data_IF_640324801944
#
_entry.id   IF_640324801944
#
_cell.length_a   1.000
_cell.length_b   1.000
_cell.length_c   1.000
_cell.angle_alpha   90.00
_cell.angle_beta   90.00
_cell.angle_gamma   90.00
#
_symmetry.space_group_name_H-M   'P 1'
#
loop_
_entity.id
_entity.type
_entity.pdbx_description
1 polymer ?
#
# COMPACT_ATOMS: atom_id res chain seq x y z
N UNK A 1 20.27 -14.29 16.93
CA UNK A 1 18.90 -13.25 17.51
C UNK A 1 18.49 -11.88 18.67
N UNK A 2 17.86 -11.62 17.38
CA UNK A 2 17.38 -10.21 17.90
C UNK A 2 16.13 -10.06 17.87
N UNK A 3 15.54 -9.78 19.70
CA UNK A 3 13.97 -10.69 20.08
C UNK A 3 13.16 -9.09 19.48
N UNK A 4 13.76 -8.04 18.97
CA UNK A 4 12.72 -7.13 18.36
C UNK A 4 13.02 -7.42 16.78
N UNK A 5 13.24 -8.32 16.06
CA UNK A 5 13.01 -8.32 14.33
C UNK A 5 12.69 -9.63 14.61
N UNK A 6 11.10 -9.99 13.68
CA UNK A 6 11.20 -10.88 12.69
C UNK A 6 11.32 -11.16 11.37
N UNK A 7 12.23 -12.18 11.02
CA UNK A 7 12.41 -12.32 9.64
C UNK A 7 12.47 -13.44 9.09
N UNK A 8 11.92 -12.84 7.73
CA UNK A 8 11.21 -14.36 6.47
C UNK A 8 12.53 -14.37 5.47
N UNK A 9 13.05 -15.41 4.82
CA UNK A 9 14.43 -15.32 3.42
C UNK A 9 13.68 -16.23 3.31
N UNK A 10 12.91 -16.89 2.72
CA UNK A 10 11.97 -17.60 1.19
C UNK A 10 10.38 -16.91 1.62
N UNK A 11 10.41 -16.91 -0.13
CA UNK A 11 8.99 -16.77 -1.02
C UNK A 11 8.70 -17.94 -0.53
N UNK A 12 7.47 -18.26 0.62
CA UNK A 12 6.76 -19.42 0.64
C UNK A 12 4.84 -19.35 0.02
N UNK A 13 4.73 -19.38 -1.06
CA UNK A 13 3.38 -18.81 -1.33
C UNK A 13 2.17 -19.66 -0.47
N UNK A 14 2.81 -20.73 -0.24
CA UNK A 14 1.54 -21.85 0.42
C UNK A 14 1.35 -21.36 1.93
N UNK A 15 1.90 -20.78 2.77
CA UNK A 15 1.95 -20.15 3.99
C UNK A 15 2.23 -19.00 3.88
N UNK A 16 1.57 -18.21 3.07
CA UNK A 16 1.78 -16.61 2.67
C UNK A 16 0.67 -15.92 3.98
N UNK A 17 -0.53 -16.56 3.89
CA UNK A 17 -1.94 -16.57 4.92
C UNK A 17 -1.42 -16.06 6.24
N UNK A 18 -0.94 -17.06 6.47
CA UNK A 18 -0.50 -17.09 8.23
C UNK A 18 0.52 -16.27 8.51
N UNK A 19 1.63 -16.15 7.68
CA UNK A 19 2.49 -15.04 7.62
C UNK A 19 2.54 -13.76 7.72
N UNK A 20 1.64 -13.69 6.93
CA UNK A 20 0.94 -12.09 6.97
C UNK A 20 0.63 -11.55 8.46
N UNK A 21 -0.12 -13.03 8.83
CA UNK A 21 -1.23 -12.26 10.21
C UNK A 21 0.11 -12.47 11.32
N UNK A 22 1.10 -13.90 11.55
CA UNK A 22 1.56 -13.41 12.22
C UNK A 22 2.82 -12.00 12.41
N UNK A 23 3.08 -11.22 11.18
CA UNK A 23 3.91 -10.68 11.08
C UNK A 23 2.95 -8.92 11.16
N UNK A 24 2.03 -8.75 12.18
CA UNK A 24 1.15 -8.06 12.64
C UNK A 24 2.00 -6.94 13.17
N UNK A 25 1.58 -5.04 13.14
CA UNK A 25 1.81 -4.52 13.71
C UNK A 25 0.96 -3.48 13.73
N UNK A 26 1.34 -2.87 14.91
CA UNK A 26 0.06 -1.23 15.25
C UNK A 26 1.12 -0.64 16.38
N UNK A 27 0.66 1.08 16.05
CA UNK A 27 1.34 2.00 16.80
C UNK A 27 0.23 2.25 17.65
N UNK A 28 -0.83 1.56 18.11
CA UNK A 28 -1.94 1.88 18.84
C UNK A 28 -3.19 2.41 18.32
N UNK A 29 -2.98 2.73 17.21
CA UNK A 29 -4.07 3.46 16.70
C UNK A 29 -4.60 2.76 14.92
N UNK A 30 -3.55 2.43 14.34
CA UNK A 30 -3.68 1.59 12.77
C UNK A 30 -2.76 0.49 13.47
N UNK A 31 -3.57 -0.58 12.76
CA UNK A 31 -3.05 -2.15 12.84
C UNK A 31 -2.81 -3.04 11.81
N UNK A 32 -2.27 -2.95 10.90
CA UNK A 32 -1.91 -4.13 9.72
C UNK A 32 -1.19 -5.34 9.72
N UNK A 33 -1.67 -6.10 9.06
CA UNK A 33 -1.22 -7.48 8.69
C UNK A 33 -0.11 -7.00 7.53
N UNK A 34 0.66 -7.89 7.69
CA UNK A 34 2.20 -7.46 6.35
C UNK A 34 1.58 -8.03 4.82
N UNK A 35 0.61 -8.28 5.07
CA UNK A 35 0.44 -8.50 3.19
C UNK A 35 0.63 -7.25 2.09
N UNK A 36 0.50 -7.76 0.93
CA UNK A 36 1.43 -7.44 0.30
C UNK A 36 0.91 -5.63 -0.66
N UNK A 37 1.56 -4.54 -0.70
CA UNK A 37 0.96 -3.49 -1.37
C UNK A 37 0.67 -3.73 -2.77
N UNK A 38 1.16 -4.76 -3.46
CA UNK A 38 0.60 -5.16 -5.07
C UNK A 38 -0.42 -6.07 -4.87
N UNK A 39 -0.95 -6.17 -5.61
CA UNK A 39 -2.18 -7.23 -6.24
C UNK A 39 -1.64 -8.72 -5.71
N UNK A 40 -2.03 -9.78 -4.99
CA UNK A 40 -1.24 -10.96 -4.65
C UNK A 40 -2.67 -11.41 -4.61
N UNK A 41 -2.85 -12.78 -5.70
CA UNK A 41 -3.86 -13.46 -5.88
C UNK A 41 -3.96 -14.80 -4.88
N UNK A 42 -3.04 -15.43 -4.34
CA UNK A 42 -2.98 -15.69 -2.88
C UNK A 42 -3.71 -15.36 -1.82
N UNK A 43 -3.46 -14.05 -1.43
CA UNK A 43 -3.67 -13.20 -0.28
C UNK A 43 -4.85 -13.38 -0.13
N UNK A 44 -5.54 -13.77 1.70
CA UNK A 44 -6.76 -13.70 1.67
C UNK A 44 -6.78 -12.87 2.96
N UNK A 45 -6.39 -11.87 3.18
CA UNK A 45 -6.53 -11.23 4.16
C UNK A 45 -6.37 -9.30 4.15
N UNK A 46 -7.62 -9.28 4.24
CA UNK A 46 -8.16 -7.62 3.87
C UNK A 46 -7.48 -7.03 5.30
N UNK A 47 -6.45 -6.09 5.77
CA UNK A 47 -5.84 -6.00 7.27
C UNK A 47 -5.27 -4.61 7.14
N UNK A 48 -6.31 -3.99 7.25
CA UNK A 48 -6.05 -2.59 7.93
C UNK A 48 -7.39 -2.28 9.41
N UNK A 49 -6.87 -2.55 10.16
CA UNK A 49 -7.73 -2.18 11.60
C UNK A 49 -7.49 -0.77 12.16
N UNK A 50 -8.45 -0.57 12.49
CA UNK A 50 -8.10 1.18 13.01
C UNK A 50 -8.80 1.23 14.53
N UNK A 51 -8.36 1.86 15.43
CA UNK A 51 -9.20 1.53 16.26
C UNK A 51 -9.72 1.07 17.18
N UNK A 52 -9.25 -0.22 17.48
CA UNK A 52 -9.78 -1.69 17.43
C UNK A 52 -11.54 -1.83 17.02
N UNK A 53 -11.15 -1.40 15.60
CA UNK A 53 -12.52 -1.54 14.91
C UNK A 53 -12.43 -3.04 14.58
N UNK A 54 -13.02 -4.09 14.77
CA UNK A 54 -12.95 -6.03 14.63
C UNK A 54 -13.00 -6.09 13.06
N UNK A 55 -13.56 -4.99 12.23
CA UNK A 55 -13.56 -5.12 10.84
C UNK A 55 -12.20 -4.44 10.00
N UNK A 56 -11.94 -5.63 9.11
CA UNK A 56 -11.06 -4.76 8.19
C UNK A 56 -11.76 -3.53 7.24
N UNK A 57 -11.03 -2.79 7.53
CA UNK A 57 -11.47 -1.43 6.68
C UNK A 57 -11.35 -1.12 5.65
N UNK A 58 -9.90 -1.02 4.90
CA UNK A 58 -9.66 -0.60 3.69
C UNK A 58 -8.04 -1.13 3.75
N UNK A 59 -7.93 -1.42 2.26
CA UNK A 59 -6.74 -1.27 1.77
C UNK A 59 -5.80 0.19 1.52
N UNK A 60 -5.23 0.79 3.20
CA UNK A 60 -4.51 1.70 3.00
C UNK A 60 -3.10 1.08 1.98
N UNK A 61 -2.68 0.70 1.94
CA UNK A 61 -1.07 0.37 1.32
C UNK A 61 -1.19 0.01 -0.43
N UNK A 62 -2.41 -0.58 -0.47
CA UNK A 62 -2.44 -1.03 -2.10
C UNK A 62 -1.63 0.48 -3.29
N UNK A 63 -0.70 -0.46 -3.73
CA UNK A 63 0.18 0.28 -5.04
C UNK A 63 -0.29 -0.93 -5.92
N UNK A 64 -0.24 -0.74 -7.26
CA UNK A 64 -0.21 -1.86 -8.77
C UNK A 64 0.40 -1.11 -9.38
N UNK A 65 1.92 -2.03 -9.91
CA UNK A 65 2.99 -2.25 -10.97
C UNK A 65 2.31 -2.53 -11.96
N UNK A 66 2.64 -2.15 -13.25
CA UNK A 66 2.74 -2.65 -14.25
C UNK A 66 3.86 -2.34 -15.09
N UNK A 67 4.61 -3.27 -16.11
CA UNK A 67 5.48 -3.44 -16.89
C UNK A 67 4.58 -3.71 -18.10
N UNK A 68 4.52 -2.90 -18.82
CA UNK A 68 3.73 -2.64 -20.21
C UNK A 68 2.30 -3.20 -19.71
N UNK A 69 1.59 -3.98 -20.21
CA UNK A 69 0.35 -4.80 -19.73
C UNK A 69 0.61 -5.74 -18.40
N UNK A 70 1.67 -6.28 -18.28
CA UNK A 70 1.77 -7.38 -17.17
C UNK A 70 1.89 -6.46 -15.73
N UNK A 71 1.01 -6.94 -14.78
CA UNK A 71 1.09 -6.42 -13.58
C UNK A 71 1.92 -7.22 -12.34
N UNK A 72 2.59 -6.43 -12.15
CA UNK A 72 3.24 -7.50 -10.81
C UNK A 72 2.12 -8.34 -10.02
N UNK A 73 2.14 -9.52 -9.66
CA UNK A 73 1.92 -10.36 -9.18
C UNK A 73 2.79 -11.79 -8.63
N UNK A 74 3.38 -11.78 -7.27
CA UNK A 74 4.14 -12.85 -6.75
C UNK A 74 3.63 -14.34 -6.76
N UNK A 75 2.44 -14.31 -7.55
CA UNK A 75 1.81 -15.97 -8.02
C UNK A 75 2.02 -16.07 -9.59
N UNK A 76 2.56 -15.13 -9.99
CA UNK A 76 2.11 -15.82 -11.55
C UNK A 76 3.54 -15.14 -12.00
N UNK A 77 4.87 -13.75 -11.28
CA UNK A 77 5.76 -13.76 -11.84
C UNK A 77 7.15 -15.01 -10.70
N UNK A 78 8.05 -15.08 -11.33
CA UNK A 78 9.07 -16.07 -10.84
C UNK A 78 9.96 -14.95 -9.62
N UNK A 79 9.87 -15.13 -8.16
CA UNK A 79 10.58 -14.55 -7.50
C UNK A 79 11.30 -15.23 -6.79
N UNK A 80 12.77 -14.08 -6.28
CA UNK A 80 13.92 -14.52 -6.05
C UNK A 80 14.49 -13.70 -5.21
N UNK A 81 15.40 -14.22 -3.75
CA UNK A 81 16.37 -13.49 -3.08
C UNK A 81 15.20 -12.39 -2.69
N UNK A 82 14.06 -13.48 -1.87
CA UNK A 82 13.00 -12.91 -1.12
C UNK A 82 13.57 -12.59 0.37
N UNK A 83 12.93 -11.52 0.64
CA UNK A 83 13.29 -10.89 2.20
C UNK A 83 12.13 -10.37 2.92
N UNK A 84 11.76 -10.34 4.14
CA UNK A 84 10.40 -9.58 4.78
C UNK A 84 11.44 -9.24 6.28
N UNK A 85 11.46 -8.46 6.87
CA UNK A 85 11.86 -7.92 8.11
C UNK A 85 10.33 -6.65 8.95
N UNK A 86 9.63 -7.40 9.99
CA UNK A 86 9.25 -6.58 10.92
C UNK A 86 9.79 -6.25 11.92
N UNK A 87 10.25 -4.82 12.18
CA UNK A 87 10.86 -4.32 13.30
C UNK A 87 9.86 -3.81 14.19
N UNK A 88 9.79 -4.51 15.64
CA UNK A 88 8.60 -4.79 16.78
C UNK A 88 8.72 -3.16 17.38
N UNK A 89 10.18 -2.80 17.64
CA UNK A 89 10.42 -1.29 18.42
C UNK A 89 10.35 -0.02 18.02
N UNK A 90 9.71 -0.46 16.45
CA UNK A 90 9.59 0.89 15.81
C UNK A 90 8.36 0.24 14.46
N UNK A 91 7.24 0.32 14.73
CA UNK A 91 6.22 -0.82 13.56
C UNK A 91 6.56 -0.16 12.56
N UNK A 92 7.38 -0.75 12.20
CA UNK A 92 7.98 -1.20 10.33
C UNK A 92 8.25 -2.31 10.15
N UNK A 93 7.50 -2.51 8.86
CA UNK A 93 7.30 -3.63 7.99
C UNK A 93 8.59 -3.33 6.58
N UNK A 94 9.64 -3.90 6.31
CA UNK A 94 10.42 -3.83 5.23
C UNK A 94 10.43 -4.96 4.30
N UNK A 95 10.35 -5.30 3.17
CA UNK A 95 10.31 -6.27 2.32
C UNK A 95 11.08 -5.95 0.99
N UNK A 96 11.95 -6.66 0.35
CA UNK A 96 12.82 -6.83 -0.93
C UNK A 96 12.49 -8.39 -1.48
N UNK A 97 12.64 -8.02 -2.77
CA UNK A 97 12.97 -9.35 -3.37
C UNK A 97 13.36 -8.61 -5.11
N UNK A 98 13.91 -9.95 -5.59
CA UNK A 98 14.05 -10.01 -7.06
C UNK A 98 12.97 -10.45 -7.94
N UNK A 99 11.89 -9.96 -9.22
CA UNK A 99 11.01 -10.33 -9.53
C UNK A 99 11.30 -10.45 -10.89
N UNK A 100 11.30 -11.44 -11.46
CA UNK A 100 10.71 -11.36 -13.28
C UNK A 100 9.96 -12.17 -14.04
N UNK A 101 9.30 -11.59 -14.68
CA UNK A 101 7.76 -11.25 -15.39
C UNK A 101 8.35 -12.70 -16.52
N UNK A 102 6.55 -13.11 -16.65
CA UNK A 102 6.00 -14.11 -17.67
C UNK A 102 6.83 -13.64 -18.67
N UNK A 103 7.16 -12.40 -19.43
CA UNK A 103 8.04 -11.92 -20.48
C UNK A 103 9.08 -11.64 -20.75
N UNK A 104 9.87 -11.77 -19.14
CA UNK A 104 11.37 -11.83 -19.15
C UNK A 104 11.60 -10.76 -18.58
N UNK A 105 11.00 -9.82 -18.20
CA UNK A 105 11.40 -8.64 -17.59
C UNK A 105 12.07 -8.06 -16.15
N UNK A 106 13.11 -8.04 -16.12
CA UNK A 106 13.34 -8.69 -14.45
C UNK A 106 13.84 -7.08 -13.67
N UNK A 107 12.92 -7.27 -12.35
CA UNK A 107 13.09 -5.94 -11.82
C UNK A 107 13.41 -6.14 -10.18
N UNK A 108 13.84 -5.36 -9.51
CA UNK A 108 14.31 -5.54 -7.98
C UNK A 108 13.15 -4.56 -7.14
N UNK A 109 12.30 -4.93 -5.94
CA UNK A 109 11.45 -4.07 -5.24
C UNK A 109 12.11 -4.45 -4.07
N UNK A 110 11.63 -3.04 -3.48
CA UNK A 110 12.01 -2.97 -1.94
C UNK A 110 10.08 -1.96 -1.57
N UNK A 111 10.36 -2.58 -0.08
CA UNK A 111 9.30 -1.71 0.07
C UNK A 111 9.44 -1.61 1.82
N UNK A 112 8.99 -0.51 2.12
CA UNK A 112 9.00 -0.19 3.39
C UNK A 112 8.00 0.31 3.93
N UNK A 113 7.05 0.08 5.32
CA UNK A 113 5.68 0.60 5.41
C UNK A 113 6.16 0.87 6.94
N UNK A 114 5.47 2.31 7.56
CA UNK A 114 5.74 2.59 8.53
C UNK A 114 4.88 3.45 9.39
N UNK A 115 4.08 2.88 10.34
CA UNK A 115 3.26 3.42 10.84
C UNK A 115 3.96 4.32 12.12
N UNK A 116 3.44 6.06 12.10
CA UNK A 116 4.02 7.13 12.69
C UNK A 116 3.62 6.83 13.88
N UNK A 117 4.57 8.05 14.76
CA UNK A 117 4.17 8.68 16.29
C UNK A 117 2.67 8.84 16.09
N UNK A 118 2.47 10.00 15.46
CA UNK A 118 1.21 10.18 14.80
C UNK A 118 0.46 9.00 14.75
N UNK A 119 -0.84 8.77 15.34
CA UNK A 119 -0.95 7.08 15.63
C UNK A 119 -2.18 7.40 14.29
N UNK A 120 -2.82 8.25 13.98
CA UNK A 120 -3.50 8.12 12.72
C UNK A 120 -2.67 8.21 11.08
N UNK A 121 -1.38 8.20 11.12
CA UNK A 121 -0.39 8.13 10.30
C UNK A 121 0.53 7.31 9.53
N UNK A 122 0.39 6.59 8.13
CA UNK A 122 1.12 5.86 7.86
C UNK A 122 2.23 6.15 6.65
N UNK A 123 3.08 5.77 6.83
CA UNK A 123 3.95 6.21 5.18
C UNK A 123 4.52 4.96 4.43
N UNK A 124 4.34 4.89 3.06
CA UNK A 124 4.75 4.06 2.39
C UNK A 124 5.77 4.23 1.44
N UNK A 125 7.15 3.47 1.20
CA UNK A 125 8.13 3.68 0.48
C UNK A 125 8.13 2.25 -0.72
N UNK A 126 8.04 2.74 -1.39
CA UNK A 126 8.08 1.50 -2.68
C UNK A 126 9.04 1.95 -4.24
N UNK A 127 9.63 1.36 -3.92
CA UNK A 127 11.05 1.39 -4.53
C UNK A 127 11.28 0.48 -5.78
N UNK A 128 11.58 0.32 -7.08
CA UNK A 128 11.82 -0.63 -7.62
C UNK A 128 12.90 0.06 -8.70
N UNK A 129 13.68 -0.63 -9.17
CA UNK A 129 15.02 -0.40 -10.01
C UNK A 129 14.65 -1.51 -10.79
N UNK A 130 14.86 -1.14 -12.04
CA UNK A 130 15.27 -2.19 -13.22
C UNK A 130 15.96 -2.84 -13.39
N UNK A 131 16.01 -4.12 -13.64
CA UNK A 131 17.56 -4.93 -13.58
C UNK A 131 18.06 -5.28 -15.41
N UNK A 132 17.23 -5.33 -16.29
CA UNK A 132 17.15 -5.87 -17.49
C UNK A 132 16.16 -4.86 -18.51
N UNK A 133 15.03 -4.41 -18.20
CA UNK A 133 13.59 -3.88 -18.70
C UNK A 133 14.09 -2.47 -19.05
N UNK A 134 13.72 -2.09 -20.03
CA UNK A 134 13.36 -1.13 -20.88
C UNK A 134 11.82 -0.73 -21.35
N UNK A 135 11.02 0.23 -21.03
CA UNK A 135 9.86 0.86 -20.84
C UNK A 135 9.11 1.35 -20.27
N UNK A 136 7.95 1.30 -20.30
CA UNK A 136 6.71 2.23 -19.68
C UNK A 136 6.26 1.09 -18.62
N UNK A 137 6.97 1.67 -17.27
CA UNK A 137 6.44 1.64 -15.89
C UNK A 137 5.04 2.23 -15.83
N UNK A 138 3.87 1.14 -14.93
CA UNK A 138 2.90 2.30 -14.26
C UNK A 138 2.65 1.89 -13.11
N UNK A 139 2.54 3.05 -12.22
CA UNK A 139 1.84 2.82 -10.99
C UNK A 139 1.02 3.54 -10.63
N UNK A 140 0.11 2.73 -9.80
CA UNK A 140 -1.12 3.01 -9.27
C UNK A 140 -1.36 3.22 -8.08
N UNK A 141 -1.44 4.19 -6.61
CA UNK A 141 -1.58 4.22 -5.71
C UNK A 141 -2.96 4.37 -5.66
N UNK A 142 -3.94 3.65 -4.25
CA UNK A 142 -5.54 3.68 -4.06
C UNK A 142 -5.51 3.63 -3.15
N UNK A 143 -6.48 4.41 -2.63
CA UNK A 143 -7.26 4.63 -1.13
C UNK A 143 -8.81 3.88 -1.73
N UNK A 144 -9.12 2.34 -1.11
CA UNK A 144 -10.48 1.97 -1.25
C UNK A 144 -10.74 0.66 -0.39
N UNK A 145 -12.41 0.71 -0.62
CA UNK A 145 -12.55 -0.58 0.04
C UNK A 145 -12.56 -1.54 -1.07
N UNK A 146 -12.17 -3.10 -0.48
CA UNK A 146 -12.64 -4.22 -1.35
C UNK A 146 -14.07 -4.52 -1.80
N UNK A 147 -14.76 -4.76 -2.62
CA UNK A 147 -16.16 -4.73 -3.39
C UNK A 147 -16.44 -5.88 -2.59
N UNK A 148 -16.23 -7.02 -2.44
CA UNK A 148 -16.69 -8.20 -1.78
C UNK A 148 -17.00 -7.75 -0.25
N UNK A 149 -16.77 -7.20 0.54
CA UNK A 149 -16.94 -7.36 1.83
C UNK A 149 -17.09 -5.53 2.56
N UNK A 150 -17.74 -5.17 1.34
CA UNK A 150 -18.03 -3.55 1.75
C UNK A 150 -19.01 -3.31 3.13
N UNK A 151 -18.88 -3.06 4.62
CA UNK A 151 -19.63 -2.83 5.54
C UNK A 151 -19.67 -1.86 5.40
N UNK A 152 -18.75 -0.89 4.45
CA UNK A 152 -18.39 0.69 4.50
C UNK A 152 -18.53 1.09 3.62
N UNK A 153 -19.58 2.29 3.02
CA UNK A 153 -20.14 2.91 1.69
C UNK A 153 -19.67 4.34 1.87
N UNK A 154 -19.42 4.83 0.75
CA UNK A 154 -18.83 6.07 0.24
C UNK A 154 -19.86 6.66 0.79
N UNK A 155 -20.03 8.18 1.25
CA UNK A 155 -20.70 9.44 1.86
C UNK A 155 -19.54 10.60 0.69
N UNK A 156 -18.30 10.61 1.39
CA UNK A 156 -18.26 11.28 -0.24
C UNK A 156 -16.64 11.48 -0.41
N UNK A 157 -16.44 11.86 -1.77
CA UNK A 157 -14.70 12.09 -2.03
C UNK A 157 -14.30 13.16 -2.45
N UNK A 158 -12.79 12.86 -2.41
CA UNK A 158 -12.45 14.37 -3.50
C UNK A 158 -10.92 13.76 -4.14
N UNK A 159 -10.63 14.12 -5.10
CA UNK A 159 -9.58 13.97 -5.79
C UNK A 159 -8.67 15.41 -6.19
N UNK A 160 -7.98 15.80 -5.91
CA UNK A 160 -7.18 17.35 -5.85
C UNK A 160 -5.82 16.61 -7.05
N UNK A 161 -4.98 17.60 -6.86
CA UNK A 161 -3.72 17.28 -7.67
C UNK A 161 -2.98 16.19 -6.85
N UNK A 162 -2.30 16.64 -5.93
CA UNK A 162 -1.37 15.88 -5.14
C UNK A 162 -2.01 15.26 -3.54
N UNK A 163 -3.55 14.90 -3.48
CA UNK A 163 -4.09 14.03 -2.31
C UNK A 163 -5.44 13.90 -2.83
N UNK A 164 -5.65 13.20 -2.21
CA UNK A 164 -7.45 12.53 -2.13
C UNK A 164 -7.35 11.75 -1.03
N UNK A 165 -9.27 12.38 -0.81
CA UNK A 165 -9.47 11.51 0.40
C UNK A 165 -10.84 10.83 0.14
N UNK A 166 -11.14 10.26 0.74
CA UNK A 166 -12.66 9.34 1.15
C UNK A 166 -13.12 9.11 2.36
N UNK A 167 -14.22 10.16 2.50
CA UNK A 167 -15.34 9.94 3.75
C UNK A 167 -16.31 8.68 3.31
N UNK A 168 -16.33 7.91 4.56
CA UNK A 168 -17.03 6.08 4.58
C UNK A 168 -18.41 6.76 5.88
N UNK A 169 -18.79 5.87 5.61
CA UNK A 169 -19.93 5.77 6.63
C UNK A 169 -20.23 3.86 7.02
N UNK A 170 -19.90 3.40 7.93
CA UNK A 170 -20.52 1.73 8.43
C UNK A 170 -21.58 1.39 8.57
N UNK A 171 -22.14 0.39 8.10
CA UNK A 171 -23.26 0.11 7.52
C UNK A 171 -23.79 -0.33 9.19
N UNK A 172 -23.71 -1.06 9.86
CA UNK A 172 -24.47 -1.60 11.42
C UNK A 172 -23.77 -0.31 12.12
N UNK A 173 -22.75 0.38 12.17
CA UNK A 173 -22.38 1.33 13.30
C UNK A 173 -22.43 2.35 13.02
N UNK A 174 -23.00 3.37 13.50
CA UNK A 174 -22.78 4.44 12.92
C UNK A 174 -21.37 5.40 13.64
N UNK A 175 -20.43 4.73 12.67
CA UNK A 175 -19.20 4.94 12.65
C UNK A 175 -19.03 5.88 11.39
N UNK A 176 -17.47 6.38 11.07
CA UNK A 176 -17.56 7.35 10.07
C UNK A 176 -15.85 7.31 9.99
N UNK A 177 -15.65 7.11 8.81
CA UNK A 177 -13.91 7.46 8.68
C UNK A 177 -13.69 7.89 7.82
N UNK A 178 -12.20 9.44 7.77
CA UNK A 178 -12.23 9.89 6.96
C UNK A 178 -10.54 9.26 6.39
N UNK A 179 -10.33 9.13 5.29
CA UNK A 179 -9.34 8.59 4.96
C UNK A 179 -8.26 9.15 3.76
N UNK A 180 -7.14 10.21 4.15
CA UNK A 180 -6.90 10.87 2.77
C UNK A 180 -5.43 10.21 2.17
N UNK A 181 -4.60 11.20 1.25
CA UNK A 181 -3.57 10.31 1.13
C UNK A 181 -3.02 11.44 -0.12
N UNK A 182 -1.38 11.42 0.36
CA UNK A 182 -0.99 11.99 -0.63
C UNK A 182 0.15 11.14 -1.28
N UNK A 183 1.01 11.60 -2.08
CA UNK A 183 1.40 10.29 -3.37
C UNK A 183 2.63 11.21 -3.80
N UNK A 184 4.05 10.79 -4.35
CA UNK A 184 4.96 11.35 -4.82
C UNK A 184 5.92 10.28 -5.47
N UNK A 185 6.14 10.79 -6.75
CA UNK A 185 7.23 9.39 -7.11
C UNK A 185 8.56 10.00 -7.84
N UNK A 186 9.47 9.42 -7.31
CA UNK A 186 11.22 9.87 -7.38
C UNK A 186 11.64 9.05 -8.80
N UNK A 187 11.99 9.58 -9.71
CA UNK A 187 12.98 9.11 -10.52
C UNK A 187 14.40 9.42 -10.95
N UNK A 188 15.20 8.06 -10.37
CA UNK A 188 16.71 8.54 -10.00
C UNK A 188 16.75 9.41 -9.11
N UNK A 189 16.42 10.16 -7.68
CA UNK A 189 16.12 10.68 -6.97
C UNK A 189 15.54 12.14 -7.31
N UNK A 190 14.94 11.91 -8.58
CA UNK A 190 14.68 13.74 -8.52
C UNK A 190 12.77 13.20 -8.83
N UNK A 191 11.97 14.41 -8.03
CA UNK A 191 11.14 14.15 -7.89
C UNK A 191 10.18 14.48 -9.74
N UNK A 192 9.41 13.65 -10.53
CA UNK A 192 8.45 13.72 -11.06
C UNK A 192 7.44 14.74 -11.46
N UNK A 193 7.95 15.43 -12.10
CA UNK A 193 7.04 16.86 -12.36
C UNK A 193 6.15 16.39 -13.54
N UNK A 194 4.93 15.44 -13.55
CA UNK A 194 3.57 15.26 -14.13
C UNK A 194 2.45 14.81 -13.72
N UNK A 195 1.51 15.10 -14.31
CA UNK A 195 0.13 15.66 -14.00
C UNK A 195 -0.28 13.59 -13.88
N UNK A 196 -0.97 13.50 -12.77
CA UNK A 196 -1.21 12.14 -12.41
C UNK A 196 -2.59 11.66 -13.34
N UNK A 197 -3.01 10.64 -13.48
CA UNK A 197 -4.02 10.49 -13.93
C UNK A 197 -5.21 10.35 -12.74
N UNK A 198 -6.24 10.95 -12.39
CA UNK A 198 -7.29 10.67 -11.73
C UNK A 198 -7.85 9.58 -11.42
N UNK A 199 -8.34 8.49 -10.44
CA UNK A 199 -8.61 7.57 -10.86
C UNK A 199 -9.67 7.37 -9.73
N UNK A 200 -11.12 7.25 -9.98
CA UNK A 200 -12.23 7.11 -9.66
C UNK A 200 -12.90 5.93 -10.26
N UNK A 201 -13.07 5.12 -8.71
CA UNK A 201 -14.62 3.97 -8.71
C UNK A 201 -15.22 3.53 -8.07
N UNK A 202 -16.17 3.52 -7.74
CA UNK A 202 -17.45 3.05 -6.61
C UNK A 202 -16.79 3.27 -5.55
N UNK A 203 -15.94 2.13 -5.22
CA UNK A 203 -15.02 2.28 -3.65
C UNK A 203 -13.82 2.35 -3.63
N UNK A 204 -13.38 2.93 -4.23
CA UNK A 204 -11.88 3.01 -4.61
C UNK A 204 -11.49 4.71 -5.53
N UNK A 205 -10.47 5.33 -4.71
CA UNK A 205 -9.70 6.56 -5.47
C UNK A 205 -8.82 6.91 -5.33
N UNK A 206 -7.80 7.58 -6.60
CA UNK A 206 -5.96 7.58 -6.04
C UNK A 206 -5.64 8.12 -7.60
N UNK A 207 -4.66 8.15 -7.56
CA UNK A 207 -3.73 8.24 -9.05
C UNK A 207 -3.08 7.17 -9.81
N UNK A 208 -3.00 7.28 -10.75
CA UNK A 208 -1.83 6.82 -11.96
C UNK A 208 -1.15 7.71 -12.57
N UNK A 209 0.37 7.21 -12.50
CA UNK A 209 1.49 7.86 -13.39
C UNK A 209 1.95 6.38 -14.37
N UNK A 210 2.60 7.05 -15.18
CA UNK A 210 3.34 6.01 -16.33
C UNK A 210 4.92 7.23 -16.83
N UNK A 211 5.59 6.60 -16.54
CA UNK A 211 6.92 6.51 -17.02
C UNK A 211 7.71 5.99 -17.88
N UNK A 212 9.02 5.96 -18.28
CA UNK A 212 9.66 5.02 -19.08
C UNK A 212 11.26 4.82 -18.02
N UNK A 213 11.19 3.93 -18.00
CA UNK A 213 12.48 3.13 -17.36
C UNK A 213 13.33 2.44 -18.04
N UNK A 214 15.25 2.19 -18.05
CA UNK A 214 15.91 1.67 -18.56
C UNK A 214 16.48 1.06 -17.45
N UNK A 215 17.18 -0.19 -17.81
CA UNK A 215 18.01 -0.94 -16.99
C UNK A 215 18.91 -0.07 -16.50
N UNK A 216 18.98 -0.15 -14.67
CA UNK A 216 19.76 0.45 -13.74
C UNK A 216 18.93 1.38 -13.13
N UNK A 217 17.86 2.47 -13.70
CA UNK A 217 16.97 3.02 -13.25
C UNK A 217 16.35 3.05 -12.46
N UNK A 218 15.88 3.63 -11.15
CA UNK A 218 15.08 3.63 -9.56
C UNK A 218 14.25 4.79 -9.83
N UNK A 219 12.77 3.84 -9.42
CA UNK A 219 11.93 4.87 -9.10
C UNK A 219 11.38 4.56 -7.49
N UNK A 220 11.14 5.48 -6.92
CA UNK A 220 10.43 5.44 -5.74
C UNK A 220 9.39 5.96 -5.64
N UNK A 221 8.03 5.79 -5.30
CA UNK A 221 7.00 5.95 -4.87
C UNK A 221 6.71 5.89 -3.12
N UNK A 222 6.33 7.49 -3.35
CA UNK A 222 6.35 7.19 -1.18
C UNK A 222 4.57 7.76 -1.01
N UNK A 223 4.03 6.97 -0.92
CA UNK A 223 2.41 7.15 -0.04
C UNK A 223 2.50 7.60 1.35
N UNK A 224 1.54 8.41 1.69
CA UNK A 224 1.78 9.06 2.92
C UNK A 224 -0.34 9.23 3.42
N UNK A 225 -0.67 8.10 4.37
CA UNK A 225 -1.60 7.97 4.43
C UNK A 225 -2.08 8.05 5.97
N UNK A 226 -3.08 9.42 6.08
CA UNK A 226 -3.91 9.71 7.04
C UNK A 226 -5.32 8.90 7.44
N UNK A 227 -5.50 8.48 8.49
CA UNK A 227 -6.93 7.72 8.38
C UNK A 227 -7.66 8.44 10.25
N UNK A 228 -8.87 8.84 9.98
CA UNK A 228 -9.55 9.70 11.41
C UNK A 228 -10.67 8.83 11.81
N UNK A 229 -11.11 8.55 12.79
CA UNK A 229 -12.55 7.94 12.75
C UNK A 229 -13.12 8.93 13.35
N UNK A 230 -14.59 8.83 13.74
CA UNK A 230 -15.28 9.51 14.44
C UNK A 230 -15.74 9.35 15.67
N UNK A 231 -15.20 8.48 16.76
CA UNK A 231 -14.96 8.30 18.12
C UNK A 231 -14.08 8.95 18.70
N UNK A 232 -12.75 9.71 17.86
CA UNK A 232 -11.75 10.35 18.42
C UNK A 232 -11.77 12.18 17.55
N UNK A 233 -12.75 11.95 16.51
CA UNK A 233 -12.58 13.25 15.85
C UNK A 233 -13.85 13.77 15.53
N UNK A 234 -13.96 15.18 16.27
CA UNK A 234 -15.07 15.53 15.32
C UNK A 234 -15.80 15.63 14.06
N UNK A 235 -16.71 15.15 13.92
CA UNK A 235 -17.35 15.53 12.40
C UNK A 235 -16.74 16.33 11.28
N UNK A 236 -16.74 17.21 11.99
CA UNK A 236 -16.39 18.58 11.24
C UNK A 236 -14.89 18.39 11.37
N UNK A 237 -14.11 17.77 12.24
CA UNK A 237 -12.33 17.49 11.72
C UNK A 237 -12.17 16.91 10.97
N UNK A 238 -12.89 15.70 10.29
CA UNK A 238 -12.87 14.81 9.58
C UNK A 238 -12.74 15.34 8.14
N UNK A 239 -13.35 16.41 8.05
CA UNK A 239 -13.29 16.99 6.53
C UNK A 239 -12.28 18.10 6.76
N UNK A 240 -11.15 18.82 7.42
CA UNK A 240 -10.41 19.49 6.70
C UNK A 240 -9.42 19.22 6.21
N UNK A 241 -9.54 20.72 4.95
CA UNK A 241 -8.33 20.92 4.48
C UNK A 241 -7.29 19.93 3.83
#
# INVERSE_FOLDING_TARGET
>A
YHPWIIEQHQWDPQHEADIEQQLTFSNGYICQTAHFEEFYSGSQCLCTFINGIDHPILNLSSISIRLHDERLDLATWQVKEFYRCLHKNQPCLERRFTATSPKGATIQVRTRRHLLEQKEAMVIDYEITSVDYAGPISYLAMLGASEEKADWYPLMNHIGQDYCWLWLQMHELNLQLCCAMTWNVLYNNTTLVQRPIKIEKQHTIGYSLITNIKPGDTCLLQKKVVVMDSRTHDKEQLIID
#
